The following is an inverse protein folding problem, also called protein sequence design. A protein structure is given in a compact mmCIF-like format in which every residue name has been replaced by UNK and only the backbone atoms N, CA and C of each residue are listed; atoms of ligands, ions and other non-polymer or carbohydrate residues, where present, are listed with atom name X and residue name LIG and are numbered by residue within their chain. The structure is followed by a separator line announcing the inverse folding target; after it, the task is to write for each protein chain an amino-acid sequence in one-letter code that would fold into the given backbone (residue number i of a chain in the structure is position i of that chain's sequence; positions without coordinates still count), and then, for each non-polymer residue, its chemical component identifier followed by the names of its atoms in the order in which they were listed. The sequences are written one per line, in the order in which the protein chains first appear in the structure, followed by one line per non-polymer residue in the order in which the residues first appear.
data_IF_982742857605
#
_entry.id   IF_982742857605
#
_cell.length_a   1.000
_cell.length_b   1.000
_cell.length_c   1.000
_cell.angle_alpha   90.00
_cell.angle_beta   90.00
_cell.angle_gamma   90.00
#
_symmetry.space_group_name_H-M   'P 1'
#
loop_
_entity.id
_entity.type
_entity.pdbx_description
1 polymer ?
#
# COMPACT_ATOMS: atom_id res chain seq x y z
N UNK A 1 9.10 20.61 -5.04
CA UNK A 1 9.38 19.73 -6.94
C UNK A 1 8.30 18.50 -6.30
N UNK A 2 7.40 18.02 -7.24
CA UNK A 2 6.51 17.18 -7.14
C UNK A 2 6.34 16.64 -7.91
N UNK A 3 7.45 15.75 -8.97
CA UNK A 3 6.79 15.49 -10.25
C UNK A 3 6.97 13.43 -10.43
N UNK A 4 7.47 12.85 -9.13
CA UNK A 4 7.95 11.78 -8.98
C UNK A 4 6.86 10.72 -9.14
N UNK A 5 5.53 10.32 -8.40
CA UNK A 5 4.72 10.03 -8.26
C UNK A 5 3.58 9.42 -9.40
N UNK A 6 3.71 10.34 -10.33
CA UNK A 6 2.95 9.75 -11.90
C UNK A 6 3.33 9.21 -12.41
N UNK A 7 4.71 9.02 -12.98
CA UNK A 7 5.60 8.06 -14.06
C UNK A 7 5.70 6.78 -13.15
N UNK A 8 5.52 6.40 -12.10
CA UNK A 8 5.32 5.04 -11.25
C UNK A 8 4.33 4.71 -11.45
N UNK A 9 3.23 5.21 -11.60
CA UNK A 9 2.01 4.27 -11.74
C UNK A 9 1.69 3.73 -13.07
N UNK A 10 1.87 4.77 -14.15
CA UNK A 10 1.87 4.30 -15.75
C UNK A 10 2.94 3.52 -16.25
N UNK A 11 4.14 3.40 -15.69
CA UNK A 11 5.23 2.13 -15.49
C UNK A 11 4.42 0.79 -15.36
N UNK A 12 3.51 0.96 -13.75
CA UNK A 12 3.21 -0.33 -13.41
C UNK A 12 1.93 -0.75 -13.84
N UNK A 13 1.17 0.41 -14.37
CA UNK A 13 -0.06 -0.71 -15.44
C UNK A 13 -0.36 -0.47 -16.81
N UNK A 14 1.08 0.07 -17.17
CA UNK A 14 1.07 0.29 -19.00
C UNK A 14 1.15 -1.13 -19.14
N UNK A 15 2.38 -1.75 -18.78
CA UNK A 15 2.72 -3.22 -19.66
C UNK A 15 1.65 -4.09 -19.20
N UNK A 16 0.99 -3.75 -17.95
CA UNK A 16 -0.21 -4.93 -17.18
C UNK A 16 -1.14 -5.54 -18.05
N UNK A 17 -1.35 -4.57 -19.21
CA UNK A 17 -2.79 -4.84 -20.24
C UNK A 17 -2.50 -5.68 -21.35
N UNK A 18 -1.02 -5.15 -21.65
CA UNK A 18 -0.48 -6.63 -22.83
C UNK A 18 -0.08 -8.15 -22.48
N UNK A 19 0.25 -8.18 -21.19
CA UNK A 19 0.31 -9.20 -20.28
C UNK A 19 -1.23 -9.90 -20.33
N UNK A 20 -2.56 -9.00 -20.42
CA UNK A 20 -3.29 -9.81 -20.20
C UNK A 20 -4.40 -10.31 -21.33
N UNK A 21 -4.66 -11.37 -22.08
CA UNK A 21 -5.37 -11.50 -23.44
C UNK A 21 -7.08 -11.04 -22.80
N UNK A 22 -7.30 -10.44 -24.02
CA UNK A 22 -8.91 -9.94 -23.93
C UNK A 22 -9.34 -10.94 -23.19
N UNK A 23 -10.58 -10.25 -21.97
CA UNK A 23 -11.18 -10.90 -21.01
C UNK A 23 -10.54 -11.57 -19.98
N UNK A 24 -8.91 -11.09 -19.75
CA UNK A 24 -8.28 -11.42 -19.01
C UNK A 24 -8.16 -10.47 -17.45
N UNK A 25 -8.34 -11.22 -16.36
CA UNK A 25 -8.51 -10.19 -14.95
C UNK A 25 -7.21 -9.81 -14.22
N UNK A 26 -7.41 -8.72 -13.95
CA UNK A 26 -6.52 -8.30 -12.59
C UNK A 26 -6.50 -8.22 -11.24
N UNK A 27 -5.95 -7.86 -10.78
CA UNK A 27 -5.89 -7.75 -9.09
C UNK A 27 -4.96 -6.72 -8.59
N UNK A 28 -5.36 -5.89 -8.33
CA UNK A 28 -4.28 -4.91 -7.67
C UNK A 28 -4.33 -4.91 -6.17
N UNK A 29 -3.50 -5.21 -5.43
CA UNK A 29 -3.78 -5.46 -3.87
C UNK A 29 -2.63 -4.31 -3.53
N UNK A 30 -2.96 -3.37 -2.67
CA UNK A 30 -1.96 -2.66 -1.99
C UNK A 30 -2.35 -1.60 -1.21
N UNK A 31 -1.53 -0.69 -0.37
CA UNK A 31 -2.15 0.21 0.69
C UNK A 31 -2.24 1.28 -0.51
N UNK A 32 -3.42 2.38 0.20
CA UNK A 32 -3.74 3.40 -0.79
C UNK A 32 -4.34 4.29 0.31
N UNK A 33 -4.47 5.87 -0.04
CA UNK A 33 -4.69 6.96 1.12
C UNK A 33 -6.55 6.95 0.84
N UNK A 34 -7.23 6.91 1.97
CA UNK A 34 -8.54 7.56 1.71
C UNK A 34 -8.84 9.06 1.46
N UNK A 35 -8.35 9.80 1.94
CA UNK A 35 -8.46 11.21 1.72
C UNK A 35 -7.60 12.12 0.93
N UNK A 36 -7.98 13.37 0.19
CA UNK A 36 -6.94 13.62 -0.49
C UNK A 36 -6.17 14.62 0.07
N UNK A 37 -6.75 15.16 1.41
CA UNK A 37 -6.06 16.56 2.17
C UNK A 37 -5.02 15.75 3.63
N UNK A 38 -4.88 13.99 3.46
CA UNK A 38 -3.74 13.71 3.87
C UNK A 38 -2.60 13.92 3.52
N UNK A 39 -1.69 13.68 4.15
CA UNK A 39 0.06 14.03 3.80
C UNK A 39 0.07 12.92 3.34
N UNK A 40 1.00 13.11 2.11
CA UNK A 40 1.81 11.76 1.23
C UNK A 40 1.92 10.67 1.64
N UNK A 41 2.98 11.20 2.43
CA UNK A 41 3.75 10.40 3.39
C UNK A 41 4.32 10.81 4.96
N UNK A 42 4.64 9.96 6.09
CA UNK A 42 4.89 10.78 6.97
C UNK A 42 6.81 10.55 6.87
N UNK A 43 7.54 11.67 7.21
CA UNK A 43 9.09 11.77 7.32
C UNK A 43 9.03 10.80 8.04
N UNK A 44 8.91 9.89 9.53
CA UNK A 44 9.42 9.47 9.87
C UNK A 44 9.20 7.38 8.85
N UNK A 45 8.04 7.03 8.79
CA UNK A 45 7.90 6.26 7.40
C UNK A 45 9.12 6.33 6.42
N UNK A 46 9.06 7.46 5.58
CA UNK A 46 9.71 7.79 4.46
C UNK A 46 11.26 7.34 4.75
N UNK A 47 11.59 8.51 5.96
CA UNK A 47 13.29 8.21 6.62
C UNK A 47 13.81 6.54 6.75
N UNK A 48 12.54 6.29 7.47
CA UNK A 48 13.22 5.00 8.47
C UNK A 48 12.70 2.97 7.63
N UNK A 49 11.75 3.14 7.07
CA UNK A 49 10.42 2.02 6.72
C UNK A 49 10.58 1.88 5.56
N UNK A 50 10.48 2.77 4.62
CA UNK A 50 10.17 2.80 3.10
C UNK A 50 10.44 3.95 2.77
N UNK A 51 11.98 4.19 2.25
CA UNK A 51 12.21 5.47 1.27
C UNK A 51 11.58 5.16 -0.11
N UNK A 52 11.18 6.46 -0.66
CA UNK A 52 10.41 6.81 -1.63
C UNK A 52 8.81 6.26 -1.81
N UNK A 53 8.08 5.68 -0.79
CA UNK A 53 6.99 4.53 -0.88
C UNK A 53 6.01 5.94 0.19
N UNK A 54 5.34 6.52 -1.08
CA UNK A 54 4.25 7.50 -0.95
C UNK A 54 3.15 6.41 -1.17
N UNK A 55 1.86 6.17 -0.29
CA UNK A 55 0.59 5.33 -0.76
C UNK A 55 -0.26 6.70 -1.98
N UNK A 56 -0.65 6.13 -2.58
CA UNK A 56 -1.36 7.19 -4.18
C UNK A 56 -2.74 6.69 -2.90
N UNK A 57 -3.70 8.14 -3.56
CA UNK A 57 -4.90 8.16 -3.34
C UNK A 57 -5.47 6.93 -4.22
N UNK A 58 -6.72 5.69 -3.70
CA UNK A 58 -7.09 5.08 -4.08
C UNK A 58 -7.79 5.51 -5.70
N UNK A 59 -8.23 6.78 -5.92
CA UNK A 59 -8.60 7.52 -7.16
C UNK A 59 -7.45 7.18 -8.22
N UNK A 60 -6.54 7.50 -8.01
CA UNK A 60 -5.42 7.73 -8.44
C UNK A 60 -5.00 6.50 -9.30
N UNK A 61 -4.95 5.41 -8.42
CA UNK A 61 -4.81 3.79 -8.89
C UNK A 61 -5.88 3.73 -9.92
N UNK A 62 -7.35 3.88 -9.68
CA UNK A 62 -8.18 3.46 -10.24
C UNK A 62 -8.07 4.12 -11.55
N UNK A 63 -7.82 5.61 -11.75
CA UNK A 63 -7.65 6.43 -13.11
C UNK A 63 -6.56 5.54 -14.10
N UNK A 64 -5.65 4.94 -12.86
CA UNK A 64 -4.61 4.98 -14.08
C UNK A 64 -4.69 3.30 -14.44
N UNK A 65 -5.82 2.53 -14.00
CA UNK A 65 -6.02 1.36 -14.94
C UNK A 65 -6.78 1.84 -15.94
N UNK A 66 -7.91 2.59 -15.85
CA UNK A 66 -8.82 2.71 -16.53
C UNK A 66 -7.92 3.41 -17.90
N UNK A 67 -6.68 4.19 -17.40
CA UNK A 67 -6.08 5.14 -19.12
C UNK A 67 -5.52 3.62 -19.29
N UNK A 68 -4.75 3.20 -18.78
CA UNK A 68 -4.10 1.64 -19.21
C UNK A 68 -5.28 0.73 -20.49
N UNK A 69 -6.52 1.16 -20.62
CA UNK A 69 -7.66 0.68 -21.11
C UNK A 69 -8.17 -1.07 -20.51
N UNK A 70 -8.24 -0.88 -18.76
CA UNK A 70 -8.75 -1.59 -18.21
C UNK A 70 -10.07 -1.63 -17.68
N UNK A 71 -10.56 -2.00 -17.54
CA UNK A 71 -12.23 -1.58 -16.87
C UNK A 71 -12.40 -2.67 -15.63
N UNK A 72 -12.36 -1.41 -14.29
CA UNK A 72 -12.60 -1.96 -13.02
C UNK A 72 -14.49 -2.02 -13.05
N UNK A 73 -14.27 -3.51 -12.23
CA UNK A 73 -15.32 -4.32 -12.03
C UNK A 73 -15.85 -4.55 -10.47
N UNK A 74 -14.89 -4.49 -9.33
CA UNK A 74 -14.79 -4.19 -7.98
C UNK A 74 -13.69 -3.66 -7.12
N UNK A 75 -13.80 -3.54 -6.29
CA UNK A 75 -13.09 -2.18 -5.23
C UNK A 75 -13.38 -2.82 -4.04
N UNK A 76 -12.52 -3.36 -3.32
CA UNK A 76 -12.39 -3.64 -1.90
C UNK A 76 -11.52 -3.36 -0.66
N UNK A 77 -12.15 -2.87 0.39
CA UNK A 77 -11.23 -1.81 1.11
C UNK A 77 -10.96 -2.88 2.90
N UNK A 78 -10.04 -3.52 3.11
CA UNK A 78 -9.22 -4.10 4.01
C UNK A 78 -8.88 -3.44 5.08
N UNK A 79 -9.20 -2.05 5.65
CA UNK A 79 -8.94 -1.84 6.56
C UNK A 79 -8.72 -2.05 8.48
N UNK A 80 -9.96 -2.87 8.86
CA UNK A 80 -9.84 -3.04 10.16
C UNK A 80 -8.99 -4.48 9.86
N UNK A 81 -8.85 -5.32 9.06
CA UNK A 81 -8.32 -6.66 8.72
C UNK A 81 -7.27 -6.44 9.15
N UNK A 82 -6.62 -5.26 8.06
CA UNK A 82 -5.14 -4.97 8.19
C UNK A 82 -4.72 -4.87 9.27
N UNK A 83 -5.71 -3.54 9.96
CA UNK A 83 -5.18 -3.16 11.75
C UNK A 83 -4.85 -4.26 12.82
N UNK A 84 -5.50 -5.69 12.46
CA UNK A 84 -5.75 -6.77 13.02
C UNK A 84 -4.32 -7.64 12.59
N UNK A 85 -4.09 -7.58 11.69
CA UNK A 85 -2.80 -8.02 10.83
C UNK A 85 -1.70 -7.58 11.67
N UNK A 86 -1.04 -5.77 11.77
CA UNK A 86 -0.24 -4.84 12.43
C UNK A 86 -0.39 -5.19 13.61
N UNK A 87 -1.68 -5.56 14.66
CA UNK A 87 -1.69 -5.62 15.90
C UNK A 87 -0.99 -7.42 16.01
N UNK A 88 -1.27 -8.42 15.11
CA UNK A 88 -0.56 -9.70 15.29
C UNK A 88 0.73 -9.74 15.13
N UNK A 89 1.45 -8.43 14.46
CA UNK A 89 2.51 -8.49 14.00
C UNK A 89 3.59 -7.87 14.91
N UNK A 90 2.80 -6.84 15.52
CA UNK A 90 3.91 -6.30 16.98
C UNK A 90 3.75 -7.18 17.94
N UNK A 91 2.36 -7.72 18.44
CA UNK A 91 2.80 -8.90 19.28
C UNK A 91 3.95 -9.70 19.08
N UNK A 92 4.05 -10.44 17.93
CA UNK A 92 4.83 -11.63 17.26
C UNK A 92 6.76 -10.91 17.46
N UNK A 93 6.78 -9.61 17.19
CA UNK A 93 7.54 -8.72 17.33
C UNK A 93 8.11 -8.50 18.86
N UNK A 94 7.14 -8.29 19.59
CA UNK A 94 7.70 -8.15 21.21
C UNK A 94 7.82 -9.51 21.70
N UNK A 95 6.98 -10.48 21.46
CA UNK A 95 7.45 -12.02 21.92
C UNK A 95 8.52 -12.14 21.43
N UNK A 96 9.24 -12.26 20.92
CA UNK A 96 11.06 -12.41 19.93
C UNK A 96 11.93 -11.42 19.92
N UNK A 97 11.66 -10.49 21.57
CA UNK A 97 12.71 -9.01 21.53
C UNK A 97 13.61 -9.09 21.26
N UNK A 98 13.95 -10.24 22.30
CA UNK A 98 15.88 -10.69 22.15
C UNK A 98 16.46 -11.05 21.03
N UNK A 99 15.62 -12.30 20.05
CA UNK A 99 15.83 -12.57 19.08
C UNK A 99 15.96 -11.83 17.93
N UNK A 100 14.86 -10.45 17.95
CA UNK A 100 14.90 -9.82 16.91
C UNK A 100 15.92 -8.22 16.76
N UNK A 101 16.21 -8.40 18.53
CA UNK A 101 17.73 -7.17 18.65
C UNK A 101 18.90 -7.81 18.70
N UNK A 102 19.15 -9.10 18.57
CA UNK A 102 20.11 -10.06 18.14
C UNK A 102 20.40 -9.84 16.52
N UNK A 103 19.25 -10.03 15.42
CA UNK A 103 19.54 -10.23 14.27
C UNK A 103 19.42 -8.62 13.60
N UNK A 104 18.98 -7.54 14.12
CA UNK A 104 18.57 -6.25 13.37
C UNK A 104 18.89 -5.14 14.24
N UNK A 105 19.55 -5.13 15.73
CA UNK A 105 20.08 -4.39 16.49
C UNK A 105 19.14 -3.53 16.77
N UNK A 106 19.11 -2.83 18.16
CA UNK A 106 18.18 -2.06 19.29
C UNK A 106 17.43 -0.68 18.40
N UNK A 107 18.33 0.00 17.12
CA UNK A 107 17.74 0.82 16.88
C UNK A 107 16.70 0.32 15.56
N UNK A 108 17.55 -0.78 14.80
CA UNK A 108 15.94 -1.33 13.87
C UNK A 108 14.75 -1.66 14.58
N UNK A 109 15.29 -2.29 15.97
CA UNK A 109 13.72 -2.57 16.39
C UNK A 109 13.02 -1.96 17.31
N UNK A 110 13.87 -1.17 17.77
CA UNK A 110 13.16 0.41 18.03
C UNK A 110 12.00 1.30 16.69
N UNK A 111 12.53 1.12 15.41
CA UNK A 111 11.90 1.98 14.82
C UNK A 111 10.70 1.17 14.16
N UNK A 112 10.80 -0.45 13.90
CA UNK A 112 9.95 -1.22 13.92
C UNK A 112 9.27 -1.45 14.70
N UNK A 113 9.14 -1.65 15.83
CA UNK A 113 7.93 -1.20 17.43
C UNK A 113 7.17 0.19 16.90
N UNK A 114 7.86 1.02 16.52
CA UNK A 114 7.16 2.05 16.63
C UNK A 114 5.90 2.03 15.18
N UNK A 115 6.65 2.15 14.02
CA UNK A 115 6.21 1.61 12.54
C UNK A 115 4.77 0.66 12.98
N UNK A 116 4.65 0.05 13.63
CA UNK A 116 3.72 -1.27 13.52
C UNK A 116 2.68 -0.74 14.20
N UNK A 117 3.02 -0.02 15.33
CA UNK A 117 1.83 0.88 16.01
C UNK A 117 1.43 2.38 15.62
N UNK A 118 2.26 2.82 14.82
CA UNK A 118 1.41 3.98 14.34
C UNK A 118 0.89 3.13 13.11
N UNK A 119 1.57 2.59 11.98
CA UNK A 119 0.70 2.25 10.73
C UNK A 119 -0.40 1.58 11.41
N UNK A 120 -0.86 0.59 12.35
CA UNK A 120 -1.95 -0.06 12.92
C UNK A 120 -3.05 1.43 12.98
N UNK A 121 -2.45 2.25 13.65
CA UNK A 121 -3.74 3.37 13.98
C UNK A 121 -3.88 4.24 12.91
N UNK A 122 -3.36 4.36 11.83
CA UNK A 122 -3.66 4.90 10.43
C UNK A 122 -5.04 3.99 10.00
N UNK A 123 -4.45 2.58 9.93
CA UNK A 123 -5.79 1.99 9.42
C UNK A 123 -7.11 1.95 9.99
N UNK A 124 -6.69 1.66 11.63
CA UNK A 124 -7.81 2.47 12.14
C UNK A 124 -8.82 3.84 12.34
N UNK A 125 -8.04 4.55 11.83
CA UNK A 125 -8.32 6.10 11.73
C UNK A 125 -9.18 6.35 10.31
N UNK A 126 -9.00 5.63 9.44
CA UNK A 126 -8.86 5.74 8.08
C UNK A 126 -7.92 6.77 6.96
N UNK A 127 -6.96 6.79 8.33
CA UNK A 127 -5.69 7.45 7.04
C UNK A 127 -5.12 6.53 5.96
N UNK A 128 -5.52 5.34 6.09
CA UNK A 128 -5.28 4.76 4.95
C UNK A 128 -6.15 2.97 5.32
N UNK A 129 -5.73 2.48 3.64
CA UNK A 129 -6.79 1.08 3.85
C UNK A 129 -5.44 0.45 2.84
N UNK A 130 -5.67 -0.82 2.97
CA UNK A 130 -5.79 -2.14 1.90
C UNK A 130 -6.86 -2.17 1.10
N UNK A 131 -6.45 -2.14 -0.21
CA UNK A 131 -7.50 -2.15 -0.93
C UNK A 131 -6.75 -3.42 -1.95
N UNK A 132 -8.11 -4.25 -2.87
CA UNK A 132 -8.11 -5.33 -3.86
C UNK A 132 -8.82 -4.11 -4.92
N UNK A 133 -8.23 -4.09 -5.47
CA UNK A 133 -8.94 -3.30 -7.24
C UNK A 133 -9.15 -4.08 -8.13
N UNK A 134 -10.08 -4.99 -8.87
CA UNK A 134 -10.05 -5.92 -10.00
C UNK A 134 -9.94 -4.97 -10.95
N UNK A 135 -9.80 -5.51 -11.65
CA UNK A 135 -9.75 -5.11 -13.63
C UNK A 135 -9.90 -5.73 -13.98
N UNK A 136 -10.71 -5.51 -15.48
CA UNK A 136 -10.88 -6.72 -16.56
C UNK A 136 -9.76 -5.97 -17.90
N UNK A 137 -9.55 -6.69 -19.33
CA UNK A 137 -9.15 -6.15 -20.10
C UNK A 137 -10.50 -6.86 -21.10
N UNK A 138 -10.89 -5.53 -21.62
CA UNK A 138 -12.45 -5.66 -22.42
C UNK A 138 -12.40 -6.96 -23.51
N UNK A 139 -13.31 -7.81 -23.56
CA UNK A 139 -12.91 -8.46 -24.89
C UNK A 139 -13.59 -7.61 -26.15
N UNK A 140 -12.54 -7.40 -27.05
CA UNK A 140 -12.78 -6.44 -28.05
C UNK A 140 -14.19 -6.96 -28.93
#
# INVERSE_FOLDING_TARGET
MAATSSASCSIVYGPGRSLLRPGGRLLNHGIARLRHTDPEAGPFSERFVFPDAAPLHLSRICFALERAGLAIDHVEGFASDYAETLCHWAQRLDSRLDRALELAGPERVRVWRLYLRAARRGFESGFTSVFQVRARRPAA
#
